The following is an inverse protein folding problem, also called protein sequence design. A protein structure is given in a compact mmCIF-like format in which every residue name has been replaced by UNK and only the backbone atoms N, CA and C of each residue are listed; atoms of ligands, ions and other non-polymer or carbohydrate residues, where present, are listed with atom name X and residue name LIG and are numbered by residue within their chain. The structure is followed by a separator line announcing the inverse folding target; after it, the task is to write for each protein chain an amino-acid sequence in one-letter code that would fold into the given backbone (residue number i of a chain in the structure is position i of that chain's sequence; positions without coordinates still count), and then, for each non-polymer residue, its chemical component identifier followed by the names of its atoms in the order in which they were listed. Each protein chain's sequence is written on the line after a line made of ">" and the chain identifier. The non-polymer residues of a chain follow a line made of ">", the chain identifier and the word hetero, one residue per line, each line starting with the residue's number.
data_IF_744918752758
#
_entry.id   IF_744918752758
#
_cell.length_a   1.000
_cell.length_b   1.000
_cell.length_c   1.000
_cell.angle_alpha   90.00
_cell.angle_beta   90.00
_cell.angle_gamma   90.00
#
_symmetry.space_group_name_H-M   'P 1'
#
loop_
_entity.id
_entity.type
_entity.pdbx_description
1 polymer ?
#
# COMPACT_ATOMS: atom_id res chain seq x y z
N UNK A 1 -6.58 2.02 -1.43
CA UNK A 1 -7.22 1.62 -0.22
C UNK A 1 -6.87 -0.22 -0.61
N UNK A 2 -6.34 -0.67 0.18
CA UNK A 2 -6.35 -2.58 0.56
C UNK A 2 -6.36 -3.44 1.34
N UNK A 3 -7.53 -4.20 1.65
CA UNK A 3 -7.55 -4.60 3.08
C UNK A 3 -7.30 -6.46 3.03
N UNK A 4 -6.37 -7.14 3.31
CA UNK A 4 -5.93 -8.63 3.40
C UNK A 4 -5.82 -9.11 4.44
N UNK A 5 -7.11 -9.64 4.58
CA UNK A 5 -7.23 -10.56 5.69
C UNK A 5 -5.88 -11.77 6.77
N UNK A 6 -6.63 -11.83 7.85
CA UNK A 6 -5.61 -12.87 8.19
C UNK A 6 -5.53 -13.96 7.69
N UNK A 7 -4.65 -14.82 7.54
CA UNK A 7 -4.77 -16.22 7.22
C UNK A 7 -5.11 -17.14 8.55
N UNK A 8 -4.72 -16.65 9.59
CA UNK A 8 -5.14 -17.02 11.00
C UNK A 8 -7.04 -17.11 11.11
N UNK A 9 -7.06 -16.43 11.59
CA UNK A 9 -8.21 -15.64 12.32
C UNK A 9 -8.72 -14.45 11.80
N UNK A 10 -9.39 -14.10 10.77
CA UNK A 10 -9.68 -12.67 10.45
C UNK A 10 -10.68 -11.88 11.55
N UNK A 11 -11.34 -12.61 11.85
CA UNK A 11 -12.64 -11.95 12.81
C UNK A 11 -11.61 -11.71 14.42
N UNK A 12 -10.49 -12.68 14.49
CA UNK A 12 -10.07 -12.12 16.28
C UNK A 12 -8.89 -11.50 16.36
N UNK A 13 -8.16 -12.12 15.06
CA UNK A 13 -6.67 -10.90 14.68
C UNK A 13 -6.69 -9.61 14.53
N UNK A 14 -6.00 -8.63 15.30
CA UNK A 14 -6.23 -7.70 15.19
C UNK A 14 -5.34 -6.91 13.79
N UNK A 15 -6.18 -5.40 13.71
CA UNK A 15 -5.86 -4.93 12.20
C UNK A 15 -4.28 -3.82 12.56
N UNK A 16 -3.77 -4.24 11.55
CA UNK A 16 -2.26 -3.25 11.11
C UNK A 16 -2.32 -2.56 10.22
N UNK A 17 -2.41 -1.20 10.21
CA UNK A 17 -2.70 -0.19 9.44
C UNK A 17 -1.09 0.18 8.67
N UNK A 18 -0.70 -0.06 7.75
CA UNK A 18 0.08 0.10 6.87
C UNK A 18 0.20 1.27 5.94
N UNK A 19 1.24 2.33 5.98
CA UNK A 19 1.18 3.39 5.37
C UNK A 19 2.63 3.84 5.08
N UNK A 20 2.91 3.36 3.67
CA UNK A 20 4.09 3.92 3.07
C UNK A 20 4.67 5.30 3.57
N UNK A 21 5.72 5.37 3.80
CA UNK A 21 6.50 6.89 3.87
C UNK A 21 6.58 7.61 2.29
N UNK A 22 7.40 9.12 2.51
CA UNK A 22 7.56 9.63 1.40
C UNK A 22 6.86 10.42 0.57
N UNK A 23 7.13 11.33 0.34
CA UNK A 23 5.79 11.81 -1.02
C UNK A 23 5.59 11.02 -2.42
N UNK A 24 4.95 10.34 -2.36
CA UNK A 24 4.71 9.69 -3.87
C UNK A 24 4.89 8.05 -3.95
N UNK A 25 5.31 7.53 -2.82
CA UNK A 25 5.73 6.02 -2.65
C UNK A 25 4.50 5.34 -2.53
N UNK A 26 3.68 4.25 -3.29
CA UNK A 26 3.00 3.66 -3.17
C UNK A 26 2.99 2.40 -1.79
N UNK A 27 1.78 2.75 -1.46
CA UNK A 27 1.76 1.28 -0.21
C UNK A 27 1.15 0.25 -0.57
N UNK A 28 1.10 0.04 -2.44
CA UNK A 28 0.99 -1.27 -2.66
C UNK A 28 2.32 -1.90 -3.31
N UNK A 29 3.33 -0.94 -2.76
CA UNK A 29 5.03 -1.14 -3.71
C UNK A 29 5.33 -2.19 -2.16
N UNK A 30 5.09 -1.94 -0.94
CA UNK A 30 4.64 -2.88 0.31
C UNK A 30 4.16 -3.93 0.46
N UNK A 31 3.16 -3.70 -0.09
CA UNK A 31 2.04 -5.08 -0.49
C UNK A 31 3.16 -6.22 -0.93
N UNK A 32 3.46 -5.90 -2.45
CA UNK A 32 4.21 -6.47 -3.22
C UNK A 32 5.61 -7.20 -2.69
N UNK A 33 5.91 -6.23 -2.24
CA UNK A 33 7.59 -6.48 -2.05
C UNK A 33 7.86 -6.63 -0.73
N UNK A 34 7.51 -6.19 0.55
CA UNK A 34 7.58 -6.56 1.37
C UNK A 34 6.71 -7.51 2.83
N UNK A 35 5.52 -6.80 2.62
CA UNK A 35 5.12 -7.70 4.30
C UNK A 35 3.69 -8.12 3.24
N UNK A 36 3.05 -8.01 2.52
CA UNK A 36 2.36 -8.56 2.06
C UNK A 36 2.31 -9.97 1.43
N UNK A 37 1.27 -10.61 1.20
CA UNK A 37 0.86 -12.35 1.60
C UNK A 37 1.78 -12.73 -0.48
N UNK A 38 1.81 -12.18 -1.11
CA UNK A 38 2.72 -12.49 -2.40
C UNK A 38 3.76 -11.27 -2.68
N UNK A 39 4.82 -12.19 -2.65
CA UNK A 39 5.72 -11.16 -3.56
C UNK A 39 6.69 -11.09 -4.89
N UNK A 40 6.50 -9.81 -5.92
CA UNK A 40 6.60 -9.66 -7.05
C UNK A 40 8.01 -10.55 -7.49
N UNK A 41 7.80 -11.61 -8.93
CA UNK A 41 9.01 -12.10 -9.25
C UNK A 41 9.59 -11.11 -9.74
N UNK A 42 11.12 -11.13 -9.79
CA UNK A 42 12.04 -10.62 -11.06
C UNK A 42 11.37 -10.26 -12.39
N UNK A 43 10.75 -11.29 -12.61
CA UNK A 43 10.23 -11.33 -14.32
C UNK A 43 8.72 -10.01 -14.35
N UNK A 44 8.50 -9.50 -13.25
CA UNK A 44 7.04 -8.58 -12.67
C UNK A 44 6.09 -8.92 -13.46
N UNK A 45 5.83 -10.15 -13.85
CA UNK A 45 4.71 -11.09 -14.50
C UNK A 45 3.90 -12.36 -13.23
N UNK A 46 5.10 -12.39 -12.59
CA UNK A 46 4.53 -13.78 -11.69
C UNK A 46 4.41 -13.47 -10.47
N UNK A 47 3.84 -13.66 -9.65
CA UNK A 47 3.33 -13.74 -7.74
C UNK A 47 3.75 -15.09 -6.96
N UNK A 48 4.82 -15.07 -6.24
CA UNK A 48 4.83 -16.54 -5.41
C UNK A 48 4.60 -15.76 -3.97
N UNK A 49 4.30 -17.08 -3.08
CA UNK A 49 3.88 -16.76 -2.12
C UNK A 49 4.87 -15.95 -0.99
N UNK A 50 4.36 -15.53 -0.42
CA UNK A 50 5.24 -14.83 1.07
C UNK A 50 5.55 -15.48 2.07
N UNK A 51 6.57 -16.87 2.61
CA UNK A 51 6.28 -17.65 3.79
C UNK A 51 6.30 -16.23 5.00
N UNK A 52 6.39 -15.38 5.19
CA UNK A 52 6.87 -14.50 5.81
C UNK A 52 5.56 -12.96 6.02
N UNK A 53 4.91 -13.23 5.63
CA UNK A 53 3.52 -12.16 5.38
C UNK A 53 3.55 -12.16 6.12
N UNK A 54 3.34 -10.66 6.98
CA UNK A 54 2.34 -9.99 7.88
C UNK A 54 0.56 -10.61 8.19
N UNK A 55 0.44 -10.70 7.35
CA UNK A 55 -0.89 -11.30 7.07
C UNK A 55 -1.02 -12.95 7.90
N UNK A 56 -0.43 -13.20 7.97
CA UNK A 56 -0.58 -14.61 8.56
C UNK A 56 -1.14 -14.72 10.12
N UNK A 57 -0.84 -13.39 10.73
CA UNK A 57 -1.10 -13.24 12.19
C UNK A 57 -1.83 -11.99 12.39
N UNK A 58 -2.40 -11.34 11.09
CA UNK A 58 -3.37 -9.78 11.32
C UNK A 58 -3.99 -10.20 10.00
N UNK A 59 -4.49 -9.19 10.50
CA UNK A 59 -5.77 -8.00 9.19
C UNK A 59 -4.18 -7.03 8.84
N UNK A 60 -4.36 -6.67 7.58
CA UNK A 60 -3.51 -5.59 6.82
C UNK A 60 -4.06 -4.55 6.28
N UNK A 61 -4.12 -3.44 6.37
CA UNK A 61 -4.91 -2.26 5.86
C UNK A 61 -3.78 -1.40 5.15
N UNK A 62 -3.67 -1.51 3.95
CA UNK A 62 -2.61 -0.59 2.97
C UNK A 62 -3.68 0.57 2.49
N UNK A 63 -3.24 1.74 3.26
CA UNK A 63 -3.63 3.16 2.97
C UNK A 63 -2.60 4.17 1.88
N UNK A 64 -3.50 4.55 1.27
CA UNK A 64 -2.54 5.24 0.40
C UNK A 64 -2.77 6.70 0.94
N UNK A 65 -1.54 7.47 1.34
CA UNK A 65 -2.24 8.81 2.09
C UNK A 65 -0.48 10.10 1.30
N UNK A 66 -0.75 10.98 1.73
CA UNK A 66 -2.07 12.03 1.50
C UNK A 66 -3.26 11.73 0.04
N UNK A 67 -3.69 12.78 -0.04
CA UNK A 67 -4.69 12.86 -1.85
C UNK A 67 -3.50 12.97 -2.72
N UNK A 68 -3.08 12.38 -3.52
CA UNK A 68 -2.58 12.36 -4.64
C UNK A 68 -1.51 11.83 -4.94
N UNK A 69 -1.00 10.49 -4.05
CA UNK A 69 -0.26 9.52 -3.69
C UNK A 69 -1.17 8.15 -4.77
N UNK A 70 -0.48 7.86 -5.63
CA UNK A 70 -0.46 6.28 -6.22
C UNK A 70 -1.82 6.64 -7.41
N UNK A 71 -2.73 5.38 -6.75
CA UNK A 71 -4.15 5.48 -7.55
C UNK A 71 -4.68 6.49 -7.52
N UNK A 72 -4.72 7.02 -6.07
CA UNK A 72 -5.55 8.68 -5.64
C UNK A 72 -4.83 9.43 -6.55
N UNK A 73 -4.21 9.45 -6.77
CA UNK A 73 -3.43 10.76 -8.05
C UNK A 73 -4.89 10.62 -9.07
N UNK A 74 -5.00 9.37 -9.71
CA UNK A 74 -5.62 8.82 -10.87
C UNK A 74 -7.01 9.03 -10.91
N UNK A 75 -7.58 8.81 -9.63
CA UNK A 75 -9.56 8.65 -9.34
C UNK A 75 -9.75 10.15 -8.95
N UNK A 76 -8.27 11.29 -8.02
CA UNK A 76 -8.60 12.87 -8.02
C UNK A 76 -8.61 13.48 -8.78
N UNK A 77 -8.07 13.38 -9.82
CA UNK A 77 -7.55 14.41 -11.61
C UNK A 77 -6.68 15.04 -11.12
N UNK A 78 -5.67 15.05 -10.00
CA UNK A 78 -4.41 15.43 -9.77
C UNK A 78 -3.06 15.09 -10.70
N UNK A 79 -3.26 16.47 -11.46
CA UNK A 79 -2.20 16.86 -12.23
C UNK A 79 -0.92 17.16 -11.39
N UNK A 80 0.47 16.57 -12.13
CA UNK A 80 1.34 16.63 -11.52
C UNK A 80 1.86 17.86 -11.29
N UNK A 81 1.49 19.13 -11.71
CA UNK A 81 1.32 20.51 -12.11
C UNK A 81 0.28 21.18 -10.45
N UNK A 82 -0.76 20.25 -9.81
CA UNK A 82 -1.25 20.37 -8.93
C UNK A 82 -1.05 19.89 -7.71
N UNK A 83 -0.09 18.84 -7.38
CA UNK A 83 1.13 18.37 -6.46
C UNK A 83 1.83 19.38 -6.17
N UNK A 84 2.61 19.94 -6.79
CA UNK A 84 3.41 21.01 -6.91
C UNK A 84 3.10 22.24 -6.46
N UNK A 85 2.26 22.65 -6.90
CA UNK A 85 1.21 23.64 -6.15
C UNK A 85 0.80 23.34 -4.65
N UNK A 86 0.10 22.13 -4.58
CA UNK A 86 -0.05 21.59 -3.00
C UNK A 86 1.24 21.42 -1.92
N UNK A 87 1.91 21.34 -2.51
CA UNK A 87 3.26 21.51 -1.37
C UNK A 87 4.34 22.35 -1.62
N UNK A 88 3.91 23.89 -2.37
CA UNK A 88 4.07 24.76 -2.37
C UNK A 88 3.16 25.32 -0.83
N UNK A 89 2.13 25.38 -0.67
CA UNK A 89 1.66 25.65 0.11
C UNK A 89 0.79 25.88 1.35
N UNK A 90 1.73 24.49 1.82
CA UNK A 90 2.19 24.01 2.66
C UNK A 90 3.60 24.29 3.36
N UNK A 91 4.45 24.69 2.56
CA UNK A 91 5.62 25.38 3.06
C UNK A 91 5.06 27.27 3.25
#
# INVERSE_FOLDING_TARGET
>A
MRFVESQRSPSTDHVILWLSGGPGCSSLGALLNELGPFRMSADGKSLHNNSYSWNRVANLLFLEAPAGVGFLMLIMGITPQMMILFQRTIM
#
